data_IF_882653048918
#
_entry.id   IF_882653048918
#
_cell.length_a   1.000
_cell.length_b   1.000
_cell.length_c   1.000
_cell.angle_alpha   90.00
_cell.angle_beta   90.00
_cell.angle_gamma   90.00
#
_symmetry.space_group_name_H-M   'P 1'
#
loop_
_entity.id
_entity.type
_entity.pdbx_description
1 polymer ?
#
# COMPACT_ATOMS: atom_id res chain seq x y z
N UNK A 1 2.56 -15.58 -17.49
CA UNK A 1 2.83 -14.42 -16.92
C UNK A 1 2.29 -13.65 -17.07
N UNK A 2 1.69 -13.06 -15.67
CA UNK A 2 1.09 -11.83 -15.38
C UNK A 2 1.64 -11.09 -15.82
N UNK A 3 0.96 -9.81 -16.87
CA UNK A 3 1.21 -9.13 -16.97
C UNK A 3 1.67 -7.73 -15.61
N UNK A 4 2.56 -7.14 -15.87
CA UNK A 4 2.78 -5.89 -14.66
C UNK A 4 2.12 -4.59 -15.18
N UNK A 5 1.06 -4.97 -15.73
CA UNK A 5 1.00 -3.55 -16.30
C UNK A 5 -0.29 -2.88 -15.30
N UNK A 6 0.13 -2.03 -14.51
CA UNK A 6 -0.51 -0.83 -13.73
C UNK A 6 -1.46 -0.13 -14.33
N UNK A 7 -2.88 -0.73 -13.88
CA UNK A 7 -3.98 0.02 -14.57
C UNK A 7 -3.92 1.12 -14.66
N UNK A 8 -3.19 2.40 -14.05
CA UNK A 8 -2.47 3.54 -13.97
C UNK A 8 -0.81 4.12 -13.73
N UNK A 9 -0.68 4.23 -14.98
CA UNK A 9 1.07 3.68 -14.95
C UNK A 9 1.48 5.24 -14.17
N UNK A 10 0.94 6.20 -14.08
CA UNK A 10 1.22 7.84 -13.54
C UNK A 10 0.94 7.82 -12.05
N UNK A 11 0.48 6.84 -11.36
CA UNK A 11 0.09 7.08 -10.07
C UNK A 11 1.22 5.94 -9.09
N UNK A 12 1.63 5.81 -10.21
CA UNK A 12 3.38 4.46 -9.53
C UNK A 12 3.96 5.68 -8.57
N UNK A 13 4.18 6.55 -8.49
CA UNK A 13 4.57 7.35 -6.86
C UNK A 13 4.01 7.85 -6.34
N UNK A 14 2.57 8.03 -6.41
CA UNK A 14 1.72 8.74 -5.56
C UNK A 14 1.53 6.68 -4.38
N UNK A 15 1.42 5.97 -5.35
CA UNK A 15 1.01 4.60 -4.57
C UNK A 15 2.50 4.18 -3.69
N UNK A 16 3.44 4.35 -4.42
CA UNK A 16 4.53 3.99 -3.17
C UNK A 16 4.67 5.17 -2.33
N UNK A 17 4.35 6.61 -2.14
CA UNK A 17 3.75 7.24 -1.31
C UNK A 17 3.67 6.89 -0.08
N UNK A 18 1.28 6.30 -1.25
CA UNK A 18 1.02 5.77 0.07
C UNK A 18 0.73 5.01 0.96
N UNK A 19 1.68 3.64 -0.16
CA UNK A 19 2.26 2.15 0.93
C UNK A 19 3.27 2.49 2.15
N UNK A 20 3.80 3.87 1.51
CA UNK A 20 4.85 3.92 2.99
C UNK A 20 4.37 4.46 3.95
N UNK A 21 3.70 5.84 4.03
CA UNK A 21 2.80 6.36 5.29
C UNK A 21 1.60 4.61 5.42
N UNK A 22 1.12 4.22 5.01
CA UNK A 22 0.44 2.97 5.35
C UNK A 22 1.38 2.15 6.26
N UNK A 23 2.56 1.74 5.73
CA UNK A 23 3.62 0.83 6.68
C UNK A 23 3.89 1.56 8.11
N UNK A 24 4.15 2.99 7.94
CA UNK A 24 4.18 3.87 8.81
C UNK A 24 3.90 3.63 9.90
N UNK A 25 2.00 3.73 9.69
CA UNK A 25 0.76 3.67 10.69
C UNK A 25 0.90 2.60 11.50
N UNK A 26 1.32 1.26 10.78
CA UNK A 26 0.90 -0.14 11.01
C UNK A 26 2.36 -0.17 12.13
N UNK A 27 3.49 0.67 12.52
CA UNK A 27 4.78 0.57 12.83
C UNK A 27 5.42 -0.83 12.20
N UNK A 28 5.37 -0.95 10.78
CA UNK A 28 6.24 -1.77 9.98
C UNK A 28 7.03 -0.65 9.21
N UNK A 29 8.51 -1.68 9.00
CA UNK A 29 9.53 -0.72 8.81
C UNK A 29 9.53 -1.64 7.47
N UNK A 30 9.19 -1.16 6.37
CA UNK A 30 8.95 -1.20 5.02
C UNK A 30 10.10 -0.45 4.28
N UNK A 31 10.93 -0.97 3.76
CA UNK A 31 12.07 -0.35 3.09
C UNK A 31 12.11 -0.07 1.29
N UNK A 32 12.30 0.99 0.99
CA UNK A 32 12.46 0.95 -0.45
C UNK A 32 13.65 -0.11 -0.91
N UNK A 33 13.31 -1.07 -1.34
CA UNK A 33 14.07 -2.29 -1.55
C UNK A 33 13.37 -3.51 -1.62
N UNK A 34 14.14 -4.63 -1.22
CA UNK A 34 14.19 -6.03 -0.53
C UNK A 34 13.41 -6.07 0.78
N UNK A 35 12.53 -6.54 0.83
CA UNK A 35 11.23 -6.86 2.43
C UNK A 35 11.40 -8.37 2.65
N UNK A 36 11.63 -9.35 2.09
CA UNK A 36 12.06 -10.49 2.51
C UNK A 36 12.07 -11.05 4.10
N UNK A 37 12.51 -10.26 4.50
CA UNK A 37 13.06 -10.06 6.20
C UNK A 37 11.46 -9.97 6.68
N UNK A 38 10.07 -9.37 6.68
CA UNK A 38 9.33 -8.97 6.91
C UNK A 38 8.53 -10.40 7.01
N UNK A 39 7.51 -10.48 8.11
CA UNK A 39 7.02 -11.41 8.03
C UNK A 39 5.38 -11.66 7.25
N UNK A 40 4.60 -12.69 6.94
CA UNK A 40 3.64 -12.50 6.31
C UNK A 40 2.43 -11.24 6.63
N UNK A 41 2.41 -11.13 7.89
CA UNK A 41 1.58 -10.71 8.91
C UNK A 41 2.05 -9.23 8.97
N UNK A 42 3.00 -9.24 9.05
CA UNK A 42 3.87 -7.30 8.57
C UNK A 42 3.87 -7.02 7.22
N UNK A 43 3.70 -7.44 6.35
CA UNK A 43 3.44 -7.22 4.72
C UNK A 43 1.64 -7.06 4.53
N UNK A 44 1.04 -8.07 5.10
CA UNK A 44 -0.26 -7.68 5.06
C UNK A 44 -1.04 -6.89 5.76
N UNK A 45 -0.32 -6.49 6.98
CA UNK A 45 -1.00 -5.19 7.75
C UNK A 45 -0.89 -3.89 7.12
N UNK A 46 0.13 -3.83 6.31
CA UNK A 46 0.24 -2.91 5.72
C UNK A 46 -0.40 -2.92 4.26
N UNK A 47 -0.92 -3.68 3.20
CA UNK A 47 -1.91 -4.25 2.32
C UNK A 47 -2.98 -3.57 3.11
N UNK A 48 -3.53 -4.16 3.98
CA UNK A 48 -5.03 -4.02 5.31
C UNK A 48 -5.37 -2.25 5.38
N UNK A 49 -3.97 -1.63 5.46
CA UNK A 49 -4.36 -0.51 5.97
C UNK A 49 -4.82 0.50 4.86
N UNK A 50 -3.57 -0.29 3.75
CA UNK A 50 -4.18 0.48 2.40
C UNK A 50 -5.61 1.08 1.95
N UNK A 51 -5.95 -0.65 1.80
CA UNK A 51 -7.15 -1.03 1.64
C UNK A 51 -8.42 -0.34 2.43
N UNK A 52 -8.26 -0.24 3.91
CA UNK A 52 -8.91 0.61 4.91
C UNK A 52 -8.82 1.97 4.71
N UNK A 53 -8.22 2.92 4.01
CA UNK A 53 -7.86 4.33 3.79
C UNK A 53 -8.10 4.30 2.82
N UNK A 54 -8.37 3.64 1.28
CA UNK A 54 -8.90 3.23 0.29
C UNK A 54 -10.76 3.52 0.55
N UNK A 55 -11.32 2.87 1.32
CA UNK A 55 -12.61 1.96 1.29
C UNK A 55 -12.81 4.00 2.44
N UNK A 56 -12.28 4.44 3.27
CA UNK A 56 -12.75 5.70 3.97
C UNK A 56 -12.97 6.94 2.72
N UNK A 57 -11.66 6.65 2.04
CA UNK A 57 -11.89 7.87 1.54
C UNK A 57 -12.87 7.96 0.34
N UNK A 58 -13.13 6.42 -0.08
CA UNK A 58 -14.07 6.34 -1.06
C UNK A 58 -15.70 6.36 -0.65
N UNK A 59 -15.87 6.13 0.48
CA UNK A 59 -16.87 6.28 1.28
C UNK A 59 -17.55 7.66 2.00
N UNK A 60 -16.19 8.64 2.23
CA UNK A 60 -16.54 9.96 1.81
C UNK A 60 -16.56 10.61 0.74
N UNK A 61 -15.94 10.09 -0.40
CA UNK A 61 -16.03 10.77 -2.02
C UNK A 61 -17.79 10.33 -1.82
N UNK A 62 -18.69 9.52 -1.34
CA UNK A 62 -19.68 9.28 -1.70
C UNK A 62 -20.53 10.10 -0.99
N UNK A 63 -20.04 11.01 -0.05
CA UNK A 63 -21.44 11.48 0.98
C UNK A 63 -21.34 13.13 0.35
#
# INVERSE_FOLDING_TARGET
MATKNKLVPEAKEALNKFKMEAASEVGVNLKNGYNGDLTSRQAGSVGGQMVKKMIEKYENDLK
#
